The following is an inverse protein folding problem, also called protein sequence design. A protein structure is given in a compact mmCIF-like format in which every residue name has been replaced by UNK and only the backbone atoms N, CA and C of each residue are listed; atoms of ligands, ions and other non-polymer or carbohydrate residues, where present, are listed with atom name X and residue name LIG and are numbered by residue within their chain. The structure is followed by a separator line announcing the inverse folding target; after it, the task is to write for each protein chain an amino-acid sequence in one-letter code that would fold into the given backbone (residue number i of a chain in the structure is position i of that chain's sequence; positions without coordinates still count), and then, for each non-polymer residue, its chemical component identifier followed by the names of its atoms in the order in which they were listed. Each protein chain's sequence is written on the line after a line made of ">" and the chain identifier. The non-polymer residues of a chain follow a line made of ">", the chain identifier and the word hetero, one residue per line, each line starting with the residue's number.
data_IF_129548113614
#
_entry.id   IF_129548113614
#
_cell.length_a   1.000
_cell.length_b   1.000
_cell.length_c   1.000
_cell.angle_alpha   90.00
_cell.angle_beta   90.00
_cell.angle_gamma   90.00
#
_symmetry.space_group_name_H-M   'P 1'
#
loop_
_entity.id
_entity.type
_entity.pdbx_description
1 polymer ?
#
# COMPACT_ATOMS: atom_id res chain seq x y z
N UNK A 1 12.98 3.05 3.43
CA UNK A 1 13.23 2.20 2.06
C UNK A 1 13.21 0.47 1.91
N UNK A 2 13.72 -0.35 2.07
CA UNK A 2 13.87 -1.71 1.37
C UNK A 2 12.87 -2.58 2.50
N UNK A 3 12.76 -1.67 3.70
CA UNK A 3 11.58 -2.27 4.62
C UNK A 3 10.36 -2.34 3.98
N UNK A 4 10.02 -1.05 3.24
CA UNK A 4 8.90 -0.67 2.73
C UNK A 4 8.48 -1.38 1.56
N UNK A 5 9.97 -2.04 0.45
CA UNK A 5 9.67 -3.14 -0.84
C UNK A 5 8.81 -4.32 0.05
N UNK A 6 9.86 -4.81 0.87
CA UNK A 6 9.25 -5.65 1.63
C UNK A 6 7.82 -6.17 1.85
N UNK A 7 7.61 -5.77 2.18
CA UNK A 7 6.28 -5.44 2.84
C UNK A 7 5.10 -5.09 1.63
N UNK A 8 5.39 -4.20 0.89
CA UNK A 8 4.57 -4.27 -0.38
C UNK A 8 4.36 -5.07 -0.93
N UNK A 9 5.73 -5.98 -1.27
CA UNK A 9 5.54 -7.39 -1.90
C UNK A 9 5.25 -8.30 -1.20
N UNK A 10 5.20 -8.55 0.45
CA UNK A 10 4.39 -9.85 0.75
C UNK A 10 2.99 -9.70 0.86
N UNK A 11 2.72 -8.53 1.28
CA UNK A 11 1.32 -7.73 1.37
C UNK A 11 0.60 -7.85 -0.05
N UNK A 12 0.99 -7.60 -1.44
CA UNK A 12 0.45 -8.07 -2.44
C UNK A 12 0.52 -9.46 -2.33
N UNK A 13 1.56 -10.19 -2.53
CA UNK A 13 1.60 -11.32 -2.30
C UNK A 13 0.40 -12.41 -2.04
N UNK A 14 0.17 -11.91 -0.58
CA UNK A 14 -1.42 -12.19 0.19
C UNK A 14 -1.84 -12.55 -0.06
N UNK A 15 -3.01 -11.50 -0.47
CA UNK A 15 -3.61 -10.65 -0.98
C UNK A 15 -4.30 -10.75 -2.55
N UNK A 16 -3.21 -10.92 -3.24
CA UNK A 16 -3.73 -11.28 -4.68
C UNK A 16 -4.13 -12.80 -4.72
N UNK A 17 -3.84 -13.87 -3.78
CA UNK A 17 -4.08 -15.34 -3.88
C UNK A 17 -5.90 -14.92 -2.90
N UNK A 18 -6.40 -14.10 -2.78
CA UNK A 18 -8.02 -13.86 -1.76
C UNK A 18 -8.63 -13.01 -2.96
N UNK A 19 -9.82 -13.53 -3.41
CA UNK A 19 -10.58 -13.43 -4.24
C UNK A 19 -11.76 -12.85 -3.88
N UNK A 20 -11.74 -12.48 -2.53
CA UNK A 20 -13.00 -11.91 -1.77
C UNK A 20 -13.08 -10.46 -1.54
N UNK A 21 -13.15 -9.53 -2.38
CA UNK A 21 -13.24 -8.38 -2.04
C UNK A 21 -13.44 -7.89 -0.33
N UNK A 22 -14.37 -7.86 0.15
CA UNK A 22 -14.71 -8.04 1.33
C UNK A 22 -13.60 -7.84 2.40
N UNK A 23 -12.57 -9.51 2.34
CA UNK A 23 -11.68 -9.95 3.08
C UNK A 23 -10.43 -8.89 2.79
N UNK A 24 -10.18 -9.25 1.88
CA UNK A 24 -8.91 -7.80 1.41
C UNK A 24 -9.18 -6.52 1.86
N UNK A 25 -10.44 -5.88 2.18
CA UNK A 25 -10.70 -4.88 2.46
C UNK A 25 -10.52 -4.79 3.99
N UNK A 26 -11.50 -5.25 4.36
CA UNK A 26 -11.16 -5.62 5.87
C UNK A 26 -9.87 -5.71 6.51
N UNK A 27 -9.16 -6.53 5.50
CA UNK A 27 -7.54 -6.88 6.72
C UNK A 27 -6.97 -5.37 5.97
N UNK A 28 -6.89 -4.59 5.08
CA UNK A 28 -6.33 -3.59 4.67
C UNK A 28 -6.53 -2.28 5.84
N UNK A 29 -8.22 -2.05 6.31
CA UNK A 29 -8.19 -1.46 7.16
C UNK A 29 -8.03 -1.78 8.12
N UNK A 30 -7.59 -2.73 8.61
CA UNK A 30 -7.53 -3.32 9.95
C UNK A 30 -5.64 -2.74 10.04
N UNK A 31 -5.60 -3.58 9.06
CA UNK A 31 -3.59 -3.18 8.84
C UNK A 31 -3.55 -1.26 8.87
N UNK A 32 -4.30 -0.57 8.39
CA UNK A 32 -4.27 1.14 8.52
C UNK A 32 -4.50 1.03 9.11
N UNK A 33 -5.38 0.65 10.78
CA UNK A 33 -5.26 1.20 11.97
C UNK A 33 -4.19 0.66 12.85
N UNK A 34 -3.22 -0.35 12.59
CA UNK A 34 -2.24 -0.66 13.11
C UNK A 34 -1.42 0.33 12.47
N UNK A 35 -0.82 0.40 11.68
CA UNK A 35 0.26 1.34 10.93
C UNK A 35 -0.07 2.71 12.07
N UNK A 36 -1.77 3.40 12.07
CA UNK A 36 -1.86 4.60 12.71
C UNK A 36 -2.02 4.87 14.35
N UNK A 37 -1.07 3.20 14.71
CA UNK A 37 -1.12 3.30 15.92
C UNK A 37 -2.69 3.11 16.75
N UNK A 38 -3.46 2.48 16.29
CA UNK A 38 -4.79 1.81 16.78
C UNK A 38 -4.52 0.55 17.74
N UNK A 39 -5.22 -0.10 18.30
CA UNK A 39 -5.26 -1.13 19.01
C UNK A 39 -6.27 -1.96 18.17
N UNK A 40 -6.03 -3.28 17.45
CA UNK A 40 -6.68 -3.74 16.53
C UNK A 40 -6.72 -5.03 17.64
N UNK A 41 -7.73 -5.62 17.95
CA UNK A 41 -8.00 -6.63 18.35
C UNK A 41 -7.82 -7.79 17.75
N UNK A 42 -7.08 -8.49 17.78
CA UNK A 42 -6.45 -9.52 16.82
C UNK A 42 -7.19 -11.29 16.88
N UNK A 43 -8.01 -10.80 18.20
CA UNK A 43 -9.38 -12.03 18.65
C UNK A 43 -10.31 -11.81 18.34
N UNK A 44 -10.83 -10.68 18.11
CA UNK A 44 -12.40 -9.99 17.92
C UNK A 44 -12.58 -9.58 16.76
N UNK A 45 -12.86 -10.78 15.96
CA UNK A 45 -13.47 -10.40 14.11
C UNK A 45 -13.87 -12.08 14.01
N UNK A 46 -14.04 -12.93 15.41
CA UNK A 46 -14.73 -14.55 14.63
C UNK A 46 -16.53 -14.58 14.41
N UNK A 47 -17.04 -13.55 14.28
CA UNK A 47 -18.27 -13.81 13.44
C UNK A 47 -18.76 -13.51 11.78
N UNK A 48 -17.81 -13.15 11.32
CA UNK A 48 -17.76 -12.86 10.03
C UNK A 48 -17.22 -14.57 8.97
N UNK A 49 -17.71 -15.00 8.67
CA UNK A 49 -17.53 -16.27 7.78
C UNK A 49 -16.02 -16.07 7.30
N UNK A 50 -15.17 -16.33 7.53
CA UNK A 50 -13.59 -16.42 7.17
C UNK A 50 -13.54 -18.13 6.54
N UNK A 51 -12.82 -18.63 5.25
CA UNK A 51 -11.84 -19.68 5.81
C UNK A 51 -10.50 -19.68 6.38
N UNK A 52 -10.17 -20.81 6.88
CA UNK A 52 -9.00 -20.99 7.99
C UNK A 52 -7.54 -20.29 7.11
N UNK A 53 -7.64 -20.71 5.27
CA UNK A 53 -6.54 -19.89 5.20
C UNK A 53 -7.05 -17.86 4.86
N UNK A 54 -7.77 -17.71 4.70
CA UNK A 54 -8.04 -16.12 5.16
C UNK A 54 -7.67 -15.77 6.26
N UNK A 55 -7.70 -16.11 7.18
CA UNK A 55 -7.66 -16.36 8.41
C UNK A 55 -5.93 -16.17 8.96
N UNK A 56 -5.65 -16.97 8.29
CA UNK A 56 -4.26 -16.67 8.55
C UNK A 56 -3.57 -15.85 7.59
N UNK A 57 -3.92 -15.58 6.52
CA UNK A 57 -3.48 -14.87 5.72
C UNK A 57 -3.71 -12.92 6.58
N UNK A 58 -4.78 -13.52 7.20
CA UNK A 58 -4.78 -11.72 8.00
C UNK A 58 -4.16 -11.79 8.90
N UNK A 59 -3.79 -13.14 9.89
CA UNK A 59 -2.91 -12.75 10.96
C UNK A 59 -1.49 -12.46 10.28
N UNK A 60 -0.99 -12.86 9.31
CA UNK A 60 0.12 -12.54 8.76
C UNK A 60 0.53 -11.30 8.34
N UNK A 61 -0.60 -10.66 7.44
CA UNK A 61 -0.50 -9.07 7.37
C UNK A 61 -0.65 -8.81 8.35
N UNK A 62 -1.37 -8.58 9.47
CA UNK A 62 -1.47 -7.90 10.71
C UNK A 62 0.37 -7.71 11.19
N UNK A 63 0.31 -9.15 11.69
CA UNK A 63 1.59 -9.38 11.72
C UNK A 63 2.86 -8.08 10.97
N UNK A 64 2.98 -8.00 10.04
CA UNK A 64 4.17 -7.40 9.11
C UNK A 64 3.73 -5.88 9.32
N UNK A 65 2.49 -5.58 9.49
CA UNK A 65 1.66 -4.27 9.79
C UNK A 65 2.85 -4.09 11.11
N UNK A 66 2.45 -4.65 11.93
CA UNK A 66 2.95 -4.29 13.18
C UNK A 66 4.01 -4.33 13.38
N UNK A 67 4.74 -5.01 12.67
CA UNK A 67 6.59 -5.29 12.68
C UNK A 67 7.21 -3.93 12.40
N UNK A 68 6.27 -3.51 10.76
CA UNK A 68 6.97 -2.38 10.11
C UNK A 68 6.66 -1.47 10.52
N UNK A 69 5.44 -0.94 11.53
CA UNK A 69 5.13 0.32 12.46
C UNK A 69 6.29 0.29 13.55
N UNK A 70 6.26 -0.57 13.87
CA UNK A 70 7.39 -0.70 15.87
C UNK A 70 9.01 -0.40 14.92
N UNK A 71 8.98 -0.99 13.86
CA UNK A 71 10.13 -0.59 13.05
C UNK A 71 10.77 0.94 12.59
N UNK A 72 9.70 1.05 11.68
CA UNK A 72 9.64 2.26 11.40
C UNK A 72 9.46 3.59 12.59
N UNK A 73 9.04 3.44 13.04
CA UNK A 73 8.36 4.19 14.15
C UNK A 73 9.84 4.62 14.95
N UNK A 74 10.87 3.97 15.14
CA UNK A 74 12.33 4.56 15.62
C UNK A 74 13.03 4.92 14.96
N UNK A 75 12.94 4.96 13.96
CA UNK A 75 13.79 5.22 12.60
C UNK A 75 13.38 6.48 11.99
N UNK A 76 11.86 6.86 12.02
CA UNK A 76 11.82 8.30 11.31
C UNK A 76 11.30 9.24 12.33
N UNK A 77 10.99 10.34 12.13
CA UNK A 77 10.93 12.41 12.99
C UNK A 77 9.37 11.45 13.09
N UNK A 78 8.43 11.63 14.19
CA UNK A 78 6.82 11.82 14.16
C UNK A 78 6.83 12.28 12.99
N UNK A 79 6.93 13.52 12.11
CA UNK A 79 6.25 14.46 11.27
C UNK A 79 6.03 13.70 9.86
N UNK A 80 7.48 12.98 9.67
CA UNK A 80 7.67 12.11 8.67
C UNK A 80 7.10 11.09 8.97
N UNK A 81 6.88 10.21 10.02
CA UNK A 81 6.18 8.82 10.03
C UNK A 81 4.96 9.64 9.87
N UNK A 82 4.39 10.44 9.99
CA UNK A 82 2.76 10.65 10.04
C UNK A 82 2.20 11.06 8.28
N UNK A 83 3.81 11.68 7.58
CA UNK A 83 3.62 11.55 6.29
C UNK A 83 3.84 10.11 5.48
N UNK A 84 4.59 9.70 5.74
CA UNK A 84 5.44 7.98 5.60
C UNK A 84 4.43 7.07 5.64
N UNK A 85 3.16 7.46 6.65
CA UNK A 85 2.28 6.12 6.92
C UNK A 85 1.14 6.58 5.93
N UNK A 86 0.90 7.63 6.01
CA UNK A 86 -0.45 8.56 4.77
C UNK A 86 -0.05 8.07 3.56
N UNK A 87 0.95 7.93 2.95
CA UNK A 87 1.51 7.33 1.59
C UNK A 87 1.02 6.20 1.23
N UNK A 88 1.63 5.04 2.33
CA UNK A 88 0.72 3.52 2.35
C UNK A 88 -0.53 3.75 2.46
N UNK A 89 -1.22 4.24 3.67
CA UNK A 89 -2.46 4.51 3.40
C UNK A 89 -3.15 4.47 2.01
N UNK A 90 -2.95 5.56 1.69
CA UNK A 90 -3.53 6.21 0.10
C UNK A 90 -3.04 4.99 -0.77
N UNK A 91 -2.24 3.98 -0.17
CA UNK A 91 -1.55 3.11 -1.38
C UNK A 91 -2.35 1.98 -1.35
N UNK A 92 -2.56 1.42 -0.18
CA UNK A 92 -4.03 0.66 0.09
C UNK A 92 -5.45 0.46 -0.14
N UNK A 93 -5.51 2.36 0.28
CA UNK A 93 -6.68 2.49 -0.57
C UNK A 93 -6.84 2.21 -2.18
N UNK A 94 -5.73 2.56 -2.77
CA UNK A 94 -5.94 2.15 -4.51
C UNK A 94 -5.55 0.65 -4.39
N UNK A 95 -5.51 0.40 -3.53
CA UNK A 95 -5.32 -1.41 -3.87
C UNK A 95 -6.71 -1.84 -2.91
N UNK A 96 -7.32 -1.38 -2.74
CA UNK A 96 -9.06 -1.62 -2.23
C UNK A 96 -9.60 -1.01 -3.40
N UNK A 97 -9.56 -0.25 -4.02
CA UNK A 97 -9.81 0.03 -5.74
C UNK A 97 -9.72 -1.05 -6.87
N UNK A 98 -8.83 -0.85 -6.94
CA UNK A 98 -7.95 -1.99 -7.46
C UNK A 98 -8.36 -3.57 -7.68
N UNK A 99 -9.07 -3.73 -6.23
CA UNK A 99 -9.75 -5.06 -6.26
C UNK A 99 -10.99 -5.49 -6.90
N UNK A 100 -11.71 -4.31 -7.26
CA UNK A 100 -12.94 -3.92 -7.68
C UNK A 100 -12.69 -4.66 -8.99
N UNK A 101 -11.72 -4.09 -10.01
CA UNK A 101 -11.66 -4.19 -11.46
C UNK A 101 -11.26 -5.83 -11.31
N UNK A 102 -11.01 -6.80 -10.52
CA UNK A 102 -11.36 -7.62 -10.75
C UNK A 102 -12.14 -8.53 -11.08
N UNK A 103 -13.25 -8.00 -10.56
CA UNK A 103 -14.89 -8.81 -11.26
C UNK A 103 -15.48 -7.72 -12.03
N UNK A 104 -14.76 -6.59 -12.32
CA UNK A 104 -15.78 -5.65 -12.91
C UNK A 104 -14.18 -4.80 -14.28
N UNK A 105 -14.58 -5.24 -15.66
CA UNK A 105 -13.88 -4.40 -16.48
C UNK A 105 -13.65 -2.92 -16.07
N UNK A 106 -11.97 -2.29 -15.86
CA UNK A 106 -12.02 -0.92 -15.87
C UNK A 106 -12.87 0.02 -17.20
N UNK A 107 -13.42 0.91 -16.82
CA UNK A 107 -14.05 1.73 -18.02
C UNK A 107 -13.53 2.00 -18.98
N UNK A 108 -11.97 2.86 -19.00
CA UNK A 108 -11.02 3.13 -19.86
C UNK A 108 -9.67 3.02 -19.26
N UNK A 109 -8.72 3.46 -20.08
CA UNK A 109 -6.99 3.58 -19.65
C UNK A 109 -6.60 4.47 -19.01
N UNK A 110 -7.82 5.59 -18.88
CA UNK A 110 -7.17 6.97 -17.68
C UNK A 110 -7.40 6.41 -16.77
N UNK A 111 -8.87 5.82 -16.53
CA UNK A 111 -9.09 5.16 -15.26
C UNK A 111 -8.23 4.33 -14.68
N UNK A 112 -7.91 3.22 -15.28
CA UNK A 112 -6.51 2.31 -15.02
C UNK A 112 -5.24 2.71 -14.38
N UNK A 113 -5.05 3.87 -15.19
CA UNK A 113 -4.20 5.01 -14.92
C UNK A 113 -3.74 5.41 -13.50
N UNK A 114 -4.86 6.26 -13.28
CA UNK A 114 -5.48 6.96 -11.94
C UNK A 114 -5.17 6.01 -10.86
N UNK A 115 -5.71 4.57 -11.25
CA UNK A 115 -5.86 3.33 -10.03
C UNK A 115 -4.23 3.41 -10.03
N UNK A 116 -3.77 2.87 -11.13
CA UNK A 116 -1.89 2.43 -11.63
C UNK A 116 -1.12 3.44 -10.51
N UNK A 117 -1.17 4.27 -10.96
CA UNK A 117 -0.84 5.73 -10.19
C UNK A 117 -0.17 5.25 -8.47
N UNK A 118 -2.11 5.28 -8.05
CA UNK A 118 -1.89 4.48 -6.61
C UNK A 118 -1.74 3.14 -6.22
N UNK A 119 -1.23 2.31 -6.81
CA UNK A 119 -1.02 0.95 -6.54
C UNK A 119 0.47 0.75 -7.01
N UNK A 120 0.99 1.47 -7.53
CA UNK A 120 2.62 1.38 -7.78
C UNK A 120 3.60 1.20 -6.65
N UNK A 121 3.06 1.54 -5.72
CA UNK A 121 3.67 1.67 -4.35
C UNK A 121 5.03 2.23 -4.23
N UNK A 122 5.14 3.57 -5.21
CA UNK A 122 6.04 4.38 -5.27
C UNK A 122 6.04 5.19 -4.19
N UNK A 123 5.05 6.51 -4.43
CA UNK A 123 5.25 7.28 -3.07
C UNK A 123 5.62 7.55 -1.74
N UNK A 124 5.81 6.58 -0.86
CA UNK A 124 6.20 6.17 0.26
C UNK A 124 8.07 6.32 0.21
N UNK A 125 8.43 5.93 -1.26
CA UNK A 125 9.99 6.29 -1.71
C UNK A 125 9.75 7.14 -1.41
N UNK A 126 9.12 8.27 -2.42
CA UNK A 126 9.67 10.07 -2.55
C UNK A 126 9.64 10.43 -1.29
N UNK A 127 8.45 10.15 -0.34
CA UNK A 127 8.97 10.78 1.03
C UNK A 127 9.68 10.46 1.58
N UNK A 128 10.67 8.98 1.85
CA UNK A 128 12.21 9.17 2.25
C UNK A 128 12.69 9.65 1.51
N UNK A 129 13.07 9.29 0.56
CA UNK A 129 13.98 10.31 -0.60
C UNK A 129 14.24 11.86 -0.19
N UNK A 130 13.23 12.63 -0.08
CA UNK A 130 12.46 14.10 0.13
C UNK A 130 13.04 14.61 1.26
N UNK A 131 12.85 13.56 2.46
CA UNK A 131 13.45 13.78 3.81
C UNK A 131 15.27 13.71 4.28
N UNK A 132 15.46 12.91 3.04
CA UNK A 132 16.96 12.91 2.98
C UNK A 132 17.94 14.21 2.52
N UNK A 133 17.43 14.51 1.56
CA UNK A 133 17.56 15.78 0.60
C UNK A 133 17.32 17.10 0.73
N UNK A 134 15.90 17.31 1.22
CA UNK A 134 15.28 18.40 1.52
C UNK A 134 15.72 18.80 2.94
N UNK A 135 16.73 19.62 3.27
CA UNK A 135 16.96 20.06 4.65
C UNK A 135 15.72 20.94 5.67
N UNK A 136 14.61 21.39 4.10
CA UNK A 136 13.51 21.97 5.29
C UNK A 136 12.24 21.75 4.34
N UNK A 137 11.64 21.43 4.93
CA UNK A 137 9.96 21.00 3.89
C UNK A 137 9.27 22.27 3.00
N UNK A 138 10.40 22.81 2.46
CA UNK A 138 9.91 23.67 1.02
C UNK A 138 9.37 22.84 0.05
N UNK A 139 7.45 23.93 -0.04
CA UNK A 139 6.90 23.52 -0.71
C UNK A 139 7.33 22.81 -1.94
N UNK A 140 7.25 21.61 -2.66
CA UNK A 140 7.78 20.73 -3.73
C UNK A 140 7.08 21.83 -4.72
N UNK A 141 8.42 21.51 -5.54
CA UNK A 141 7.57 22.42 -7.19
C UNK A 141 6.78 21.69 -7.66
N UNK A 142 5.78 22.56 -8.35
CA UNK A 142 4.85 21.70 -9.03
C UNK A 142 5.30 20.62 -10.49
N UNK A 143 6.35 21.04 -10.77
CA UNK A 143 7.79 20.60 -12.13
C UNK A 143 8.11 19.20 -10.80
N UNK A 144 8.24 18.79 -9.67
CA UNK A 144 8.90 17.90 -9.04
C UNK A 144 7.52 16.62 -8.66
N UNK A 145 6.40 17.80 -8.49
CA UNK A 145 5.14 16.60 -8.47
C UNK A 145 4.69 16.37 -9.79
N UNK A 146 4.72 17.11 -10.73
CA UNK A 146 5.12 16.52 -12.42
C UNK A 146 5.81 15.44 -12.58
N UNK A 147 7.25 15.72 -11.97
CA UNK A 147 8.00 14.28 -12.71
C UNK A 147 7.96 13.42 -11.55
N UNK A 148 7.38 13.18 -10.62
CA UNK A 148 7.04 12.02 -9.58
C UNK A 148 5.79 11.55 -10.31
N UNK A 149 5.44 12.08 -10.53
CA UNK A 149 3.56 11.50 -11.24
C UNK A 149 4.05 10.65 -12.84
N UNK A 150 4.90 10.94 -13.46
CA UNK A 150 5.13 10.44 -14.56
C UNK A 150 6.11 8.82 -14.35
N UNK A 151 7.08 9.70 -12.96
CA UNK A 151 7.71 8.39 -12.80
C UNK A 151 6.66 6.56 -12.41
N UNK A 152 6.21 6.87 -11.56
CA UNK A 152 5.19 6.73 -10.72
C UNK A 152 4.45 5.26 -11.82
N UNK A 153 3.53 6.04 -13.04
CA UNK A 153 3.13 5.72 -14.38
C UNK A 153 3.84 4.99 -15.08
N UNK A 154 5.55 5.31 -15.35
CA UNK A 154 6.32 4.88 -15.77
C UNK A 154 6.38 2.88 -15.63
N UNK A 155 6.66 3.35 -14.11
CA UNK A 155 7.27 1.84 -13.18
C UNK A 155 6.60 1.35 -13.16
N UNK A 156 4.84 2.09 -12.94
CA UNK A 156 3.64 0.97 -13.14
C UNK A 156 3.52 0.37 -14.52
N UNK A 157 3.42 1.09 -15.50
CA UNK A 157 3.11 0.37 -16.72
C UNK A 157 4.27 -0.50 -17.29
N UNK A 158 5.93 -0.21 -16.96
CA UNK A 158 6.46 -1.38 -17.03
C UNK A 158 6.65 -2.36 -16.10
N UNK A 159 6.45 -2.35 -14.92
CA UNK A 159 5.67 -3.82 -14.12
C UNK A 159 4.48 -4.57 -14.96
N UNK A 160 3.56 -3.48 -15.27
CA UNK A 160 2.26 -4.43 -15.93
C UNK A 160 3.10 -5.11 -17.29
N UNK A 161 3.77 -3.96 -18.36
CA UNK A 161 4.63 -5.42 -19.35
C UNK A 161 5.69 -6.33 -19.13
N UNK A 162 5.86 -6.33 -18.29
CA UNK A 162 7.18 -7.32 -17.50
C UNK A 162 6.08 -8.40 -16.50
N UNK A 163 4.70 -8.58 -16.32
CA UNK A 163 4.13 -9.00 -15.58
C UNK A 163 2.84 -9.92 -16.32
N UNK A 164 2.85 -9.25 -17.37
CA UNK A 164 1.83 -9.96 -18.89
C UNK A 164 2.02 -11.31 -19.29
N UNK A 165 3.69 -11.92 -19.08
CA UNK A 165 3.97 -13.28 -19.69
C UNK A 165 3.56 -13.63 -18.12
N UNK A 166 2.63 -13.49 -16.60
CA UNK A 166 3.01 -14.73 -16.04
C UNK A 166 1.87 -14.31 -15.39
N UNK A 167 0.83 -13.36 -15.59
CA UNK A 167 -0.82 -12.97 -15.26
C UNK A 167 -1.59 -13.43 -16.23
#
# INVERSE_FOLDING_TARGET
>A
MAAWLSVLCEVDDLLEQESRLNFVRDVLLDSTSILQGGLVDLDVKSESAHTPGEMAAASKVHQISYAFRNHVQQLLSPDLYCLFIREITEHWVGAMKESHFQKQPCPNVEHYMEIRAQTCGLPPFFTLLESCWMSSYHKRSTALQGLQGCVEIIVGIQNDLIGLEKD
#
